data_IF_467053183141
#
_entry.id   IF_467053183141
#
_cell.length_a   1.000
_cell.length_b   1.000
_cell.length_c   1.000
_cell.angle_alpha   90.00
_cell.angle_beta   90.00
_cell.angle_gamma   90.00
#
_symmetry.space_group_name_H-M   'P 1'
#
loop_
_entity.id
_entity.type
_entity.pdbx_description
1 polymer ?
#
# COMPACT_ATOMS: atom_id res chain seq x y z
N UNK A 1 -0.22 -23.02 7.54
CA UNK A 1 -0.02 -23.51 5.49
C UNK A 1 -1.64 -23.32 4.97
N UNK A 2 -1.60 -21.99 4.12
CA UNK A 2 -3.00 -22.19 3.70
C UNK A 2 -4.03 -20.81 3.58
N UNK A 3 -3.23 -19.99 4.92
CA UNK A 3 -3.71 -18.86 5.88
C UNK A 3 -3.12 -17.33 5.50
N UNK A 4 -2.54 -17.50 4.85
CA UNK A 4 -1.76 -16.11 4.18
C UNK A 4 -2.02 -16.16 3.07
N UNK A 5 -1.69 -15.06 2.06
CA UNK A 5 -2.05 -14.79 0.69
C UNK A 5 -1.78 -13.44 0.51
N UNK A 6 -1.76 -12.46 -0.75
CA UNK A 6 -1.50 -11.34 -1.60
C UNK A 6 -3.07 -11.41 -2.12
N UNK A 7 -3.47 -9.81 -2.52
CA UNK A 7 -4.10 -9.58 -3.38
C UNK A 7 -3.60 -9.73 -4.95
N UNK A 8 -4.81 -10.29 -6.20
CA UNK A 8 -3.80 -10.68 -7.09
C UNK A 8 -3.70 -9.09 -7.81
N UNK A 9 -2.34 -9.06 -8.89
CA UNK A 9 -2.03 -8.33 -9.78
C UNK A 9 -3.05 -8.47 -11.17
N UNK A 10 -3.52 -7.31 -11.26
CA UNK A 10 -2.83 -6.11 -11.13
C UNK A 10 -3.58 -5.18 -10.15
N UNK A 11 -3.82 -5.70 -8.99
CA UNK A 11 -4.26 -4.93 -8.41
C UNK A 11 -3.54 -4.57 -7.78
N UNK A 12 -3.51 -3.38 -6.98
CA UNK A 12 -2.95 -1.98 -6.89
C UNK A 12 -1.78 -2.49 -5.54
N UNK A 13 -2.48 -3.30 -4.32
CA UNK A 13 -1.69 -3.49 -3.65
C UNK A 13 -1.41 -4.80 -3.59
N UNK A 14 -1.74 -5.44 -4.78
CA UNK A 14 -0.58 -6.92 -5.30
C UNK A 14 0.00 -6.76 -5.60
N UNK A 15 0.58 -5.46 -6.49
CA UNK A 15 1.63 -5.00 -7.45
C UNK A 15 2.55 -4.68 -6.61
N UNK A 16 2.27 -4.16 -5.74
CA UNK A 16 3.08 -3.39 -4.55
C UNK A 16 3.59 -3.76 -3.71
N UNK A 17 3.20 -5.28 -3.32
CA UNK A 17 3.53 -6.54 -2.67
C UNK A 17 4.55 -7.20 -3.79
N UNK A 18 4.43 -6.91 -4.65
CA UNK A 18 5.80 -7.69 -5.53
C UNK A 18 7.30 -6.96 -5.80
N UNK A 19 6.51 -5.31 -5.49
CA UNK A 19 7.90 -4.23 -5.89
C UNK A 19 8.16 -4.21 -4.24
N UNK A 20 7.80 -4.07 -3.48
CA UNK A 20 8.13 -4.59 -1.94
C UNK A 20 9.33 -5.89 -1.97
N UNK A 21 8.66 -6.77 -2.50
CA UNK A 21 9.46 -8.20 -2.31
C UNK A 21 10.77 -7.73 -3.34
N UNK A 22 10.58 -7.39 -4.35
CA UNK A 22 11.91 -7.42 -5.57
C UNK A 22 12.68 -6.42 -4.63
N UNK A 23 12.57 -4.99 -4.14
CA UNK A 23 13.52 -4.33 -3.69
C UNK A 23 13.73 -5.19 -2.73
N UNK A 24 14.01 -5.92 -1.22
CA UNK A 24 14.14 -6.84 -0.84
C UNK A 24 15.37 -7.60 -1.03
N UNK A 25 14.71 -8.43 -2.25
CA UNK A 25 15.36 -9.50 -2.45
C UNK A 25 16.66 -9.36 -4.00
N UNK A 26 16.06 -8.01 -4.44
CA UNK A 26 17.41 -8.10 -5.56
C UNK A 26 18.53 -7.77 -5.24
N UNK A 27 19.41 -8.54 -6.30
CA UNK A 27 20.98 -8.30 -5.96
C UNK A 27 21.57 -6.71 -6.34
N UNK A 28 20.08 -5.81 -7.29
CA UNK A 28 20.22 -5.02 -7.82
C UNK A 28 19.62 -3.79 -7.29
N UNK A 29 19.21 -2.72 -6.46
CA UNK A 29 18.59 -2.36 -6.04
C UNK A 29 18.84 -0.87 -6.81
N UNK A 30 19.84 -0.61 -7.58
CA UNK A 30 19.95 0.84 -8.22
C UNK A 30 19.39 0.47 -9.52
N UNK A 31 19.25 -0.77 -10.09
CA UNK A 31 18.59 -1.10 -11.16
C UNK A 31 16.45 -0.47 -10.89
N UNK A 32 16.35 -0.42 -9.73
CA UNK A 32 14.69 -0.11 -9.75
C UNK A 32 14.45 1.35 -9.83
N UNK A 33 15.48 2.28 -10.12
CA UNK A 33 15.21 3.39 -10.12
C UNK A 33 14.93 4.22 -11.48
N UNK A 34 15.62 3.18 -12.21
CA UNK A 34 15.27 3.46 -14.04
C UNK A 34 14.56 2.33 -14.29
N UNK A 35 13.57 2.78 -15.68
CA UNK A 35 12.72 2.10 -15.71
C UNK A 35 13.80 0.68 -16.31
N UNK A 36 12.41 -0.81 -16.60
CA UNK A 36 12.97 -1.86 -16.69
C UNK A 36 14.24 -1.87 -17.95
N UNK A 37 15.13 -2.72 -17.87
CA UNK A 37 15.81 -2.87 -19.41
C UNK A 37 15.59 -4.84 -19.15
N UNK A 38 14.95 -5.14 -20.79
CA UNK A 38 14.84 -6.21 -21.05
C UNK A 38 16.49 -7.24 -20.61
N UNK A 39 17.29 -6.50 -20.90
CA UNK A 39 18.58 -7.03 -21.03
C UNK A 39 18.92 -7.61 -19.35
N UNK A 40 18.31 -6.63 -18.79
CA UNK A 40 19.00 -7.17 -16.66
C UNK A 40 17.81 -7.62 -15.94
N UNK A 41 16.53 -7.21 -17.02
CA UNK A 41 15.35 -8.19 -16.04
C UNK A 41 15.32 -9.45 -15.36
N UNK A 42 15.57 -10.19 -16.27
CA UNK A 42 15.88 -11.56 -15.65
C UNK A 42 16.58 -11.77 -14.25
N UNK A 43 17.80 -10.31 -14.45
CA UNK A 43 18.97 -10.75 -13.23
C UNK A 43 17.93 -10.08 -12.20
N UNK A 44 17.43 -9.03 -12.28
CA UNK A 44 17.08 -8.19 -10.97
C UNK A 44 15.99 -9.04 -10.49
N UNK A 45 14.94 -9.74 -11.42
CA UNK A 45 13.82 -10.20 -10.89
C UNK A 45 13.70 -11.58 -10.24
N UNK A 46 14.60 -12.58 -10.40
CA UNK A 46 15.32 -13.83 -10.50
C UNK A 46 14.79 -14.21 -9.35
N UNK A 47 15.30 -13.14 -8.08
CA UNK A 47 15.27 -14.23 -6.49
C UNK A 47 13.82 -13.60 -6.61
N UNK A 48 12.90 -12.58 -6.80
CA UNK A 48 11.68 -12.32 -6.35
C UNK A 48 10.92 -13.93 -6.62
N UNK A 49 10.90 -14.08 -8.15
CA UNK A 49 10.19 -15.74 -8.58
C UNK A 49 10.76 -16.68 -8.14
N UNK A 50 12.37 -16.93 -7.60
CA UNK A 50 11.88 -18.11 -7.14
C UNK A 50 11.86 -18.12 -5.28
N UNK A 51 11.39 -16.80 -4.65
CA UNK A 51 10.67 -16.66 -3.54
C UNK A 51 9.27 -17.25 -3.63
N UNK A 52 8.74 -16.62 -4.75
CA UNK A 52 7.27 -16.96 -5.12
C UNK A 52 7.12 -17.94 -5.07
N UNK A 53 8.24 -19.04 -6.04
CA UNK A 53 7.72 -20.55 -6.53
C UNK A 53 7.96 -21.51 -5.03
N UNK A 54 8.72 -20.91 -4.13
CA UNK A 54 8.65 -21.46 -2.82
C UNK A 54 7.26 -21.20 -1.87
N UNK A 55 6.92 -20.11 -1.98
CA UNK A 55 5.80 -19.66 -1.40
C UNK A 55 4.55 -20.03 -1.36
N UNK A 56 4.07 -20.15 -2.68
CA UNK A 56 2.69 -20.05 -3.18
C UNK A 56 2.48 -21.25 -2.82
N UNK A 57 2.98 -22.78 -2.49
CA UNK A 57 2.94 -24.03 -2.25
C UNK A 57 2.20 -23.52 -0.94
N UNK A 58 2.42 -22.84 -0.06
CA UNK A 58 1.91 -22.73 1.37
C UNK A 58 1.02 -21.38 1.63
N UNK A 59 0.37 -20.99 0.53
CA UNK A 59 -0.52 -19.85 0.63
C UNK A 59 -2.13 -20.14 0.23
N UNK A 60 -2.66 -19.42 0.77
CA UNK A 60 -4.40 -20.05 0.38
C UNK A 60 -4.68 -20.56 -0.96
N UNK A 61 -5.21 -21.32 -0.92
CA UNK A 61 -5.67 -22.21 -1.87
C UNK A 61 -4.41 -22.75 -2.84
N UNK A 62 -3.05 -22.97 -2.05
CA UNK A 62 -1.79 -23.18 -2.87
C UNK A 62 -1.26 -22.23 -3.98
N UNK A 63 -1.75 -21.10 -3.51
CA UNK A 63 -1.39 -19.87 -4.76
C UNK A 63 -2.17 -20.50 -5.98
N UNK A 64 -3.09 -20.85 -6.06
CA UNK A 64 -4.09 -21.31 -7.32
C UNK A 64 -5.15 -20.20 -7.59
N UNK A 65 -5.55 -19.41 -6.47
CA UNK A 65 -5.82 -18.80 -6.42
C UNK A 65 -6.06 -17.65 -5.68
N UNK A 66 -6.42 -16.36 -5.88
CA UNK A 66 -6.11 -14.93 -5.08
C UNK A 66 -7.25 -14.26 -5.14
N UNK A 67 -6.84 -13.20 -3.26
CA UNK A 67 -8.24 -12.39 -3.30
C UNK A 67 -8.17 -11.18 -4.61
N UNK A 68 -9.01 -10.86 -4.92
CA UNK A 68 -9.06 -9.81 -6.07
C UNK A 68 -9.17 -8.51 -5.34
N UNK A 69 -8.93 -7.97 -4.25
CA UNK A 69 -8.51 -6.77 -3.47
C UNK A 69 -8.28 -6.98 -2.21
N UNK A 70 -7.86 -5.91 -1.45
CA UNK A 70 -7.32 -5.97 0.05
C UNK A 70 -9.02 -6.18 0.85
N UNK A 71 -9.79 -5.03 0.27
CA UNK A 71 -11.27 -5.08 0.73
C UNK A 71 -11.31 -6.61 0.89
N UNK A 72 -11.69 -7.76 -0.57
CA UNK A 72 -11.44 -8.94 -0.23
C UNK A 72 -11.27 -9.96 1.05
N UNK A 73 -9.68 -9.43 0.92
CA UNK A 73 -8.53 -9.85 2.41
C UNK A 73 -9.27 -9.89 3.44
N UNK A 74 -9.66 -8.76 3.68
CA UNK A 74 -10.28 -8.17 4.86
C UNK A 74 -11.57 -9.28 5.35
N UNK A 75 -12.24 -9.46 4.97
CA UNK A 75 -14.01 -9.50 4.61
C UNK A 75 -13.29 -11.52 5.27
N UNK A 76 -12.31 -11.64 4.30
CA UNK A 76 -11.94 -13.21 4.95
C UNK A 76 -10.49 -13.71 5.70
N UNK A 77 -10.37 -12.23 6.39
CA UNK A 77 -9.08 -12.30 7.89
C UNK A 77 -10.74 -12.25 8.82
N UNK A 78 -11.88 -11.17 8.46
CA UNK A 78 -12.78 -10.84 9.53
C UNK A 78 -13.29 -12.41 9.87
N UNK A 79 -13.64 -13.54 8.48
CA UNK A 79 -14.15 -14.82 8.23
C UNK A 79 -13.16 -15.85 9.15
N UNK A 80 -12.12 -15.41 9.35
CA UNK A 80 -10.30 -15.89 9.72
C UNK A 80 -10.02 -17.35 9.14
N UNK A 81 -10.35 -16.92 7.75
CA UNK A 81 -10.10 -18.22 6.59
C UNK A 81 -8.49 -17.50 6.48
N UNK A 82 -8.32 -16.00 6.37
CA UNK A 82 -6.97 -15.49 6.05
C UNK A 82 -6.72 -15.25 7.78
N UNK A 83 -5.33 -14.99 7.80
CA UNK A 83 -4.26 -14.29 9.37
C UNK A 83 -4.20 -13.36 8.89
N UNK A 84 -3.69 -12.64 7.74
CA UNK A 84 -2.91 -11.60 7.28
C UNK A 84 -4.32 -10.90 5.92
N UNK A 85 -4.11 -9.22 6.46
CA UNK A 85 -4.43 -8.28 5.26
C UNK A 85 -2.94 -7.54 4.82
N UNK A 86 -3.50 -7.01 3.43
CA UNK A 86 -2.50 -5.82 3.37
C UNK A 86 -3.09 -4.99 3.08
N UNK A 87 -2.30 -3.55 3.22
CA UNK A 87 -2.90 -2.26 3.24
C UNK A 87 -1.70 -1.11 3.06
N UNK A 88 -1.85 0.09 2.67
CA UNK A 88 -1.48 1.27 2.51
C UNK A 88 -1.31 2.06 3.65
N UNK A 89 -2.81 2.33 4.47
CA UNK A 89 -2.58 2.84 5.45
C UNK A 89 -2.48 2.94 6.67
N UNK A 90 -1.70 3.12 7.38
CA UNK A 90 -1.22 2.50 8.64
C UNK A 90 -2.50 2.54 10.07
N UNK A 91 -3.18 3.69 9.73
CA UNK A 91 -4.80 3.23 10.29
C UNK A 91 -5.70 2.34 10.37
N UNK A 92 -5.04 1.62 9.05
CA UNK A 92 -6.54 0.21 8.46
C UNK A 92 -6.73 -0.11 9.54
N UNK A 93 -6.15 -0.93 10.93
CA UNK A 93 -6.26 -2.27 11.73
C UNK A 93 -7.44 -1.14 12.28
N UNK A 94 -7.27 0.23 13.01
CA UNK A 94 -7.58 1.04 13.58
C UNK A 94 -9.49 0.89 13.84
N UNK A 95 -9.06 1.51 11.98
CA UNK A 95 -10.35 2.30 11.25
C UNK A 95 -11.15 0.84 11.67
N UNK A 96 -10.63 -0.38 10.91
CA UNK A 96 -11.69 -1.68 10.74
C UNK A 96 -12.28 -2.31 12.07
N UNK A 97 -11.49 -1.68 13.38
CA UNK A 97 -11.56 -2.34 14.25
C UNK A 97 -12.70 -1.32 14.70
N UNK A 98 -12.67 -0.27 14.81
CA UNK A 98 -14.15 0.69 15.40
C UNK A 98 -15.23 0.59 14.33
N UNK A 99 -15.51 -0.17 13.25
CA UNK A 99 -16.07 -0.83 12.49
C UNK A 99 -16.90 -1.46 12.13
N UNK A 100 -16.19 -2.71 13.13
CA UNK A 100 -16.58 -3.98 13.17
C UNK A 100 -16.33 -4.89 11.92
N UNK A 101 -15.37 -4.12 11.49
CA UNK A 101 -15.07 -5.26 10.37
C UNK A 101 -13.59 -6.02 10.16
N UNK A 102 -12.87 -5.93 11.14
CA UNK A 102 -12.12 -6.55 11.42
C UNK A 102 -11.89 -6.98 13.31
N UNK A 103 -11.41 -8.40 13.20
CA UNK A 103 -11.60 -8.50 14.72
C UNK A 103 -10.34 -7.59 15.48
N UNK A 104 -11.14 -7.61 16.85
CA UNK A 104 -10.81 -6.50 18.25
C UNK A 104 -8.95 -6.91 18.36
N UNK A 105 -8.44 -8.14 17.95
CA UNK A 105 -7.09 -8.43 18.03
C UNK A 105 -6.43 -8.49 17.02
N UNK A 106 -6.74 -7.36 15.78
CA UNK A 106 -6.49 -7.32 14.85
C UNK A 106 -4.98 -5.93 15.43
N UNK A 107 -3.79 -5.86 14.52
CA UNK A 107 -2.92 -4.76 14.42
C UNK A 107 -2.18 -4.89 13.61
N UNK A 108 -1.55 -4.08 12.75
CA UNK A 108 -0.46 -3.62 11.86
C UNK A 108 0.77 -3.86 12.67
N UNK A 109 1.35 -3.94 11.50
CA UNK A 109 2.95 -4.13 11.16
C UNK A 109 3.50 -4.36 9.53
N UNK A 110 5.20 -3.95 9.94
CA UNK A 110 5.91 -3.87 8.32
C UNK A 110 6.87 -4.28 8.46
N UNK A 111 7.69 -4.47 7.61
CA UNK A 111 8.91 -5.29 7.12
C UNK A 111 9.77 -3.91 8.12
N UNK A 112 11.07 -4.94 8.64
CA UNK A 112 12.28 -4.06 9.65
C UNK A 112 13.01 -3.02 8.36
N UNK A 113 13.18 -3.58 7.80
CA UNK A 113 13.94 -2.60 6.05
C UNK A 113 13.33 -1.49 5.55
N UNK A 114 12.31 -1.62 5.93
CA UNK A 114 11.18 -0.19 5.82
C UNK A 114 10.22 -0.87 4.47
N UNK A 115 8.70 -0.21 4.55
CA UNK A 115 8.08 -0.99 3.56
C UNK A 115 7.88 0.83 2.41
N UNK A 116 7.30 0.04 1.45
CA UNK A 116 7.35 0.74 0.47
C UNK A 116 5.93 1.82 0.87
N UNK A 117 6.40 3.32 0.31
CA UNK A 117 5.01 4.45 0.95
C UNK A 117 5.06 5.04 -0.26
N UNK A 118 3.68 5.39 -0.61
CA UNK A 118 3.32 6.47 -1.85
C UNK A 118 2.41 7.42 -0.96
N UNK A 119 2.21 8.78 -1.95
CA UNK A 119 1.85 9.84 -1.75
C UNK A 119 0.81 10.01 -2.96
N UNK A 120 -0.53 10.06 -1.64
CA UNK A 120 -1.79 10.91 -3.08
C UNK A 120 -1.80 12.28 -3.23
N UNK A 121 -1.56 12.51 -4.58
CA UNK A 121 -1.78 13.85 -5.23
C UNK A 121 -2.58 14.48 -5.67
N UNK A 122 -3.53 15.36 -5.31
CA UNK A 122 -4.68 16.11 -5.97
C UNK A 122 -4.20 17.74 -6.53
N UNK A 123 -4.88 16.80 -7.65
CA UNK A 123 -4.45 17.78 -9.67
C UNK A 123 -5.26 18.53 -9.91
N UNK A 124 -5.47 19.77 -10.90
CA UNK A 124 -6.51 19.79 -11.92
C UNK A 124 -6.01 19.93 -13.03
N UNK A 125 -6.95 19.16 -13.55
CA UNK A 125 -6.48 19.32 -15.53
C UNK A 125 -6.65 20.73 -16.37
N UNK A 126 -5.80 20.61 -17.20
CA UNK A 126 -5.29 21.72 -18.12
C UNK A 126 -6.76 22.51 -18.37
N UNK A 127 -7.69 21.14 -19.02
CA UNK A 127 -8.80 21.59 -19.68
C UNK A 127 -9.89 21.54 -18.66
N UNK A 128 -9.63 21.90 -17.43
CA UNK A 128 -10.82 22.28 -16.19
C UNK A 128 -11.48 23.17 -16.53
N UNK A 129 -12.96 22.94 -16.28
CA UNK A 129 -13.79 24.22 -17.00
C UNK A 129 -13.91 25.26 -16.00
N UNK A 130 -13.68 24.78 -14.92
CA UNK A 130 -13.86 25.18 -13.30
C UNK A 130 -12.15 25.82 -12.26
N UNK A 131 -11.40 26.13 -13.29
CA UNK A 131 -10.23 25.86 -12.67
C UNK A 131 -9.87 27.00 -10.97
N UNK A 132 -10.79 27.81 -11.46
CA UNK A 132 -10.21 28.98 -10.06
C UNK A 132 -11.23 28.35 -8.76
N UNK A 133 -12.13 27.58 -9.06
CA UNK A 133 -13.44 26.76 -8.43
C UNK A 133 -12.26 25.50 -7.88
N UNK A 134 -11.37 24.58 -8.72
CA UNK A 134 -11.13 23.71 -8.14
C UNK A 134 -10.00 24.19 -7.17
N UNK A 135 -9.18 25.46 -7.49
CA UNK A 135 -8.07 25.54 -6.87
C UNK A 135 -8.62 26.16 -5.05
N UNK A 136 -9.77 26.46 -5.27
CA UNK A 136 -10.65 26.73 -3.73
C UNK A 136 -10.62 25.52 -2.55
N UNK A 137 -11.28 23.97 -4.03
CA UNK A 137 -11.16 23.23 -3.29
C UNK A 137 -10.14 22.07 -2.90
N UNK A 138 -8.94 22.50 -3.80
CA UNK A 138 -7.90 21.73 -3.50
C UNK A 138 -6.95 22.81 -1.98
N UNK A 139 -7.36 24.20 -1.94
CA UNK A 139 -7.17 24.96 -0.89
C UNK A 139 -7.83 24.07 0.51
N UNK A 140 -9.20 24.01 0.47
CA UNK A 140 -9.80 22.91 1.21
C UNK A 140 -9.33 21.98 2.08
N UNK A 141 -8.70 21.13 1.14
CA UNK A 141 -8.38 19.67 1.24
C UNK A 141 -7.18 19.90 2.08
N UNK A 142 -6.59 21.07 1.58
CA UNK A 142 -4.96 21.52 2.52
C UNK A 142 -5.49 22.54 3.75
N UNK A 143 -6.57 22.49 4.11
CA UNK A 143 -6.64 23.08 5.54
C UNK A 143 -6.60 22.41 6.88
N UNK A 144 -6.41 22.97 7.83
CA UNK A 144 -5.77 22.15 8.97
C UNK A 144 -7.42 21.10 9.39
N UNK A 145 -8.46 21.66 9.56
CA UNK A 145 -9.59 20.92 9.82
C UNK A 145 -9.79 19.73 9.06
N UNK A 146 -10.14 19.96 7.47
CA UNK A 146 -10.04 18.85 6.81
C UNK A 146 -8.74 17.68 7.39
N UNK A 147 -7.60 18.22 7.23
CA UNK A 147 -6.49 17.20 7.12
C UNK A 147 -6.49 16.18 8.83
N UNK A 148 -6.78 16.76 10.04
CA UNK A 148 -7.48 16.48 11.10
C UNK A 148 -8.48 15.50 10.79
N UNK A 149 -9.86 15.84 10.22
CA UNK A 149 -10.31 14.98 9.91
C UNK A 149 -10.50 13.84 9.13
N UNK A 150 -9.33 13.66 8.09
CA UNK A 150 -8.82 12.64 7.10
C UNK A 150 -8.22 11.90 8.29
N UNK A 151 -7.55 12.21 9.18
CA UNK A 151 -6.40 11.77 9.74
C UNK A 151 -7.53 10.76 11.23
N UNK A 152 -8.61 11.42 11.18
CA UNK A 152 -9.18 10.74 12.30
C UNK A 152 -9.56 8.45 11.77
N UNK A 153 -9.41 8.16 12.53
CA UNK A 153 -9.12 6.78 12.15
C UNK A 153 -10.75 6.35 12.26
N UNK A 154 -11.36 7.23 13.00
CA UNK A 154 -12.93 6.91 13.13
C UNK A 154 -13.86 7.17 11.31
N UNK A 155 -12.91 8.04 10.62
CA UNK A 155 -13.70 8.69 9.63
C UNK A 155 -12.79 8.55 8.30
N UNK A 156 -11.42 8.52 7.92
CA UNK A 156 -10.78 7.75 7.09
C UNK A 156 -9.52 7.34 7.68
N UNK A 157 -8.64 7.87 8.50
CA UNK A 157 -7.55 7.51 9.24
C UNK A 157 -5.87 7.87 8.32
N UNK A 158 -6.32 8.47 6.79
CA UNK A 158 -5.28 8.47 6.40
C UNK A 158 -4.48 9.73 6.93
N UNK A 159 -2.93 9.83 7.05
CA UNK A 159 -1.96 10.47 8.05
C UNK A 159 -2.59 12.03 7.08
N UNK A 160 -2.47 13.38 7.55
CA UNK A 160 -2.40 14.37 7.40
C UNK A 160 -0.84 14.96 6.36
N UNK A 161 -0.85 15.72 5.26
CA UNK A 161 0.12 16.10 4.76
C UNK A 161 1.00 17.46 5.27
N UNK A 162 0.34 17.75 6.77
CA UNK A 162 0.74 19.37 7.23
C UNK A 162 1.89 19.36 7.95
N UNK A 163 2.69 20.04 7.88
CA UNK A 163 3.65 19.63 9.31
C UNK A 163 2.90 20.24 10.44
N UNK A 164 3.28 19.83 11.58
CA UNK A 164 2.71 20.18 12.43
C UNK A 164 2.96 21.04 13.11
N UNK A 165 4.43 21.60 13.43
CA UNK A 165 5.17 22.56 13.63
C UNK A 165 4.31 24.02 13.39
N UNK A 166 3.57 23.85 12.06
CA UNK A 166 3.07 25.19 11.58
C UNK A 166 1.56 25.30 11.86
N UNK A 167 1.04 24.47 12.54
CA UNK A 167 -0.46 24.41 13.06
C UNK A 167 -0.57 24.96 14.79
N UNK A 168 -1.34 26.00 14.69
CA UNK A 168 -1.89 26.47 15.80
C UNK A 168 -1.77 25.26 17.19
N UNK A 169 -1.20 26.11 18.67
CA UNK A 169 -1.48 25.43 19.59
C UNK A 169 -2.26 24.16 20.21
N UNK A 170 -3.30 24.18 19.94
CA UNK A 170 -4.63 23.07 19.85
C UNK A 170 -4.81 22.38 19.20
N UNK A 171 -4.47 22.69 17.61
CA UNK A 171 -4.59 21.22 16.56
C UNK A 171 -3.42 20.73 16.16
N UNK A 172 -2.15 21.17 16.78
CA UNK A 172 -0.86 20.10 16.75
C UNK A 172 -1.44 18.98 17.61
N UNK A 173 -1.32 19.29 18.88
CA UNK A 173 -1.76 17.92 19.90
C UNK A 173 -2.86 17.20 19.43
N UNK A 174 -3.54 17.65 18.47
CA UNK A 174 -4.79 17.12 17.85
C UNK A 174 -4.54 16.22 16.86
N UNK A 175 -3.39 16.64 16.11
CA UNK A 175 -2.79 16.15 14.84
C UNK A 175 -1.98 15.21 15.13
N UNK A 176 -0.88 15.08 16.40
CA UNK A 176 -0.08 14.23 16.65
C UNK A 176 -0.45 13.06 17.64
N UNK A 177 -2.13 12.94 17.95
CA UNK A 177 -2.28 11.54 18.83
C UNK A 177 -3.45 11.16 17.42
N UNK A 178 -3.17 11.17 16.56
CA UNK A 178 -3.89 10.95 15.60
C UNK A 178 -2.78 10.63 14.13
N UNK A 179 -1.50 10.68 14.64
CA UNK A 179 -0.32 10.30 13.65
C UNK A 179 0.34 8.88 14.28
N UNK A 180 0.25 7.69 12.90
CA UNK A 180 0.77 6.59 13.33
C UNK A 180 1.83 6.67 14.44
N UNK A 181 2.24 6.18 14.97
CA UNK A 181 3.47 6.04 15.82
C UNK A 181 4.41 5.06 15.41
N UNK A 182 5.74 4.73 15.42
CA UNK A 182 6.25 3.71 15.39
C UNK A 182 6.37 2.92 13.78
N UNK A 183 6.34 3.87 12.54
CA UNK A 183 5.82 3.57 11.39
C UNK A 183 7.52 3.08 11.12
N UNK A 184 7.55 1.89 10.12
CA UNK A 184 8.69 1.59 9.90
C UNK A 184 9.21 2.55 8.65
N UNK A 185 10.68 2.81 8.49
CA UNK A 185 11.48 3.55 7.42
C UNK A 185 10.32 3.08 5.51
N UNK A 186 9.94 4.23 5.58
CA UNK A 186 9.60 4.57 4.50
C UNK A 186 10.75 4.20 2.88
N UNK A 187 10.61 3.79 1.93
CA UNK A 187 11.43 3.01 0.59
C UNK A 187 10.64 3.55 -0.51
N UNK A 188 11.70 4.24 -1.18
CA UNK A 188 10.85 4.66 -2.76
C UNK A 188 10.19 3.59 -3.66
N UNK A 189 9.07 3.79 -4.24
CA UNK A 189 8.82 3.23 -5.13
C UNK A 189 9.58 3.18 -6.48
N UNK A 190 9.70 1.44 -7.09
CA UNK A 190 10.96 1.81 -8.16
C UNK A 190 10.25 2.44 -9.07
N UNK A 191 10.84 3.13 -10.58
CA UNK A 191 10.33 3.33 -11.45
C UNK A 191 8.98 2.90 -11.74
N UNK A 192 7.96 3.76 -12.04
CA UNK A 192 6.67 3.70 -12.68
C UNK A 192 6.83 2.38 -13.86
N UNK A 193 7.55 1.92 -14.81
CA UNK A 193 7.97 1.14 -15.61
C UNK A 193 7.83 -0.04 -14.85
N UNK A 194 8.18 -0.26 -13.92
CA UNK A 194 8.12 -1.99 -13.21
C UNK A 194 7.02 -2.31 -12.90
N UNK A 195 5.71 -1.16 -12.83
CA UNK A 195 4.57 -1.97 -12.23
C UNK A 195 3.91 -2.98 -13.50
N UNK A 196 3.93 -2.48 -14.62
CA UNK A 196 3.57 -3.36 -16.13
C UNK A 196 4.66 -4.41 -16.34
N UNK A 197 6.01 -4.31 -15.74
CA UNK A 197 6.93 -5.34 -16.02
C UNK A 197 6.39 -6.23 -14.95
N UNK A 198 6.38 -6.29 -14.03
CA UNK A 198 5.98 -7.06 -12.87
C UNK A 198 4.84 -7.74 -12.99
N UNK A 199 3.88 -7.25 -13.67
CA UNK A 199 2.05 -7.48 -13.49
C UNK A 199 1.99 -9.00 -14.69
N UNK A 200 2.95 -8.43 -15.74
CA UNK A 200 3.15 -9.30 -16.96
C UNK A 200 3.98 -10.27 -17.30
N UNK A 201 4.91 -10.41 -15.90
CA UNK A 201 5.66 -12.17 -15.73
C UNK A 201 5.17 -12.37 -14.76
N UNK A 202 4.54 -11.66 -13.70
CA UNK A 202 3.17 -12.51 -12.75
C UNK A 202 2.47 -13.51 -13.57
N UNK A 203 1.61 -12.72 -14.47
CA UNK A 203 0.31 -13.34 -15.04
C UNK A 203 0.95 -14.78 -16.10
N UNK A 204 2.15 -14.32 -16.58
CA UNK A 204 2.86 -15.34 -17.60
C UNK A 204 3.44 -16.53 -16.74
N UNK A 205 3.62 -15.92 -15.26
CA UNK A 205 4.43 -17.54 -14.07
C UNK A 205 2.96 -18.06 -14.28
N UNK A 206 1.73 -17.61 -13.16
CA UNK A 206 0.64 -17.77 -12.00
C UNK A 206 -0.23 -17.62 -12.39
N UNK A 207 -0.08 -16.89 -14.31
CA UNK A 207 -1.67 -16.78 -14.58
C UNK A 207 -2.71 -17.85 -14.87
N UNK A 208 -3.97 -17.98 -14.03
CA UNK A 208 -4.78 -19.01 -14.69
C UNK A 208 -5.43 -18.66 -15.93
N UNK A 209 -5.34 -19.65 -16.91
CA UNK A 209 -6.39 -19.38 -18.27
C UNK A 209 -7.55 -19.80 -17.78
#
# INVERSE_FOLDING_TARGET
PGTVTYPRPPDFTGTAFLEQLLIMLTPDPAALKEAPDDATFARVTVPLWQYLDVLHPYLWREGKDFPPSPARMDALLKAGTLRLSLTFNPAHAQQKIASGDLPASSYSFGFREGMIGNVHFVTIPANANASAAAKVVANFLLSPDAQLRKADPAVWGDPSVLDPQKLPDGQRESLQSRMPQDLPPVLAEPHAGWVNALEQEWLHRYGTH
#
